data_IF_518304924978
#
_entry.id   IF_518304924978
#
_cell.length_a   1.000
_cell.length_b   1.000
_cell.length_c   1.000
_cell.angle_alpha   90.00
_cell.angle_beta   90.00
_cell.angle_gamma   90.00
#
_symmetry.space_group_name_H-M   'P 1'
#
loop_
_entity.id
_entity.type
_entity.pdbx_description
1 polymer ?
#
# COMPACT_ATOMS: atom_id res chain seq x y z
N UNK A 1 -3.96 -17.99 17.33
CA UNK A 1 -2.85 -19.02 18.18
C UNK A 1 -1.11 -18.86 17.22
N UNK A 2 -0.51 -17.88 18.29
CA UNK A 2 0.58 -17.77 17.03
C UNK A 2 1.78 -18.43 17.89
N UNK A 3 2.86 -19.05 16.54
CA UNK A 3 3.93 -19.82 16.75
C UNK A 3 4.85 -19.21 16.46
N UNK A 4 6.03 -19.53 17.68
CA UNK A 4 6.88 -18.50 18.15
C UNK A 4 8.19 -19.77 18.29
N UNK A 5 9.56 -19.30 16.93
CA UNK A 5 10.95 -19.89 17.53
C UNK A 5 11.75 -18.82 17.96
N UNK A 6 12.55 -19.17 19.07
CA UNK A 6 12.99 -19.03 19.62
C UNK A 6 14.68 -19.31 19.22
N UNK A 7 15.46 -18.21 18.80
CA UNK A 7 17.25 -18.40 18.84
C UNK A 7 18.12 -17.39 19.38
N UNK A 8 17.86 -18.16 20.35
CA UNK A 8 19.24 -17.54 21.81
C UNK A 8 20.08 -18.56 22.64
N UNK A 9 21.52 -18.31 22.56
CA UNK A 9 22.39 -19.71 22.91
C UNK A 9 22.10 -19.62 24.53
N UNK A 10 21.78 -18.86 25.58
CA UNK A 10 21.41 -18.69 26.65
C UNK A 10 20.49 -19.46 27.17
N UNK A 11 19.92 -20.36 27.52
CA UNK A 11 19.13 -21.79 28.10
C UNK A 11 18.32 -20.33 29.10
N UNK A 12 18.43 -19.47 29.74
CA UNK A 12 17.96 -18.87 30.83
C UNK A 12 17.37 -17.69 30.05
N UNK A 13 18.09 -16.84 28.78
CA UNK A 13 17.44 -16.24 28.24
C UNK A 13 16.59 -16.24 27.66
N UNK A 14 17.03 -17.49 26.91
CA UNK A 14 15.40 -17.86 25.45
C UNK A 14 14.02 -18.47 26.80
N UNK A 15 14.49 -18.80 27.73
CA UNK A 15 13.18 -18.93 29.01
C UNK A 15 12.64 -17.92 29.31
N UNK A 16 13.52 -16.57 29.80
CA UNK A 16 12.80 -15.62 29.71
C UNK A 16 12.04 -14.72 28.97
N UNK A 17 12.71 -14.72 27.65
CA UNK A 17 11.82 -14.17 26.47
C UNK A 17 10.26 -15.02 26.39
N UNK A 18 10.66 -16.12 26.59
CA UNK A 18 9.21 -16.88 26.52
C UNK A 18 8.19 -16.79 27.33
N UNK A 19 8.86 -16.55 28.47
CA UNK A 19 8.07 -16.32 29.77
C UNK A 19 7.19 -14.68 29.35
N UNK A 20 8.46 -13.85 28.77
CA UNK A 20 7.37 -12.77 29.09
C UNK A 20 6.48 -12.52 27.49
N UNK A 21 6.54 -13.47 26.76
CA UNK A 21 6.18 -13.24 25.41
C UNK A 21 4.76 -14.46 25.81
N UNK A 22 4.73 -14.79 26.58
CA UNK A 22 3.24 -15.22 27.27
C UNK A 22 2.46 -14.37 28.32
N UNK A 23 3.26 -13.53 28.80
CA UNK A 23 2.67 -13.08 29.85
C UNK A 23 2.16 -11.77 29.31
N UNK A 24 2.77 -11.23 28.39
CA UNK A 24 2.99 -9.76 27.51
C UNK A 24 1.18 -9.99 26.86
N UNK A 25 0.85 -11.39 25.68
CA UNK A 25 0.17 -11.39 25.10
C UNK A 25 -1.33 -12.01 26.05
N UNK A 26 -2.02 -11.23 26.49
CA UNK A 26 -3.47 -11.47 26.95
C UNK A 26 -4.81 -11.02 25.84
N UNK A 27 -5.34 -12.32 25.78
CA UNK A 27 -6.77 -12.53 25.33
C UNK A 27 -7.00 -13.43 24.01
N UNK A 28 -7.48 -13.04 22.91
CA UNK A 28 -7.77 -14.55 21.82
C UNK A 28 -6.42 -15.14 21.03
N UNK A 29 -5.44 -14.16 21.52
CA UNK A 29 -4.30 -14.34 20.98
C UNK A 29 -2.86 -15.29 21.53
N UNK A 30 -3.19 -16.69 22.03
CA UNK A 30 -1.92 -17.30 22.64
C UNK A 30 -0.69 -17.68 21.75
N UNK A 31 0.05 -17.57 22.64
CA UNK A 31 1.41 -17.53 21.56
C UNK A 31 1.96 -19.11 22.23
N UNK A 32 2.88 -20.26 20.99
CA UNK A 32 3.24 -21.25 21.44
C UNK A 32 4.50 -21.65 20.97
N UNK A 33 5.64 -21.32 21.29
CA UNK A 33 6.72 -21.53 21.39
C UNK A 33 7.09 -23.18 20.52
N UNK A 34 7.00 -23.01 19.63
CA UNK A 34 7.30 -24.43 18.70
C UNK A 34 9.07 -24.98 18.70
N UNK A 35 9.50 -24.11 18.82
CA UNK A 35 10.97 -24.32 18.77
C UNK A 35 12.36 -23.55 18.86
N UNK A 36 13.59 -24.20 19.66
CA UNK A 36 14.46 -23.03 20.17
C UNK A 36 15.24 -23.37 18.81
N UNK A 37 16.53 -22.45 18.34
CA UNK A 37 17.49 -22.95 17.66
C UNK A 37 18.82 -22.09 18.50
N UNK A 38 20.08 -22.90 18.30
CA UNK A 38 21.36 -22.70 19.03
C UNK A 38 22.11 -22.03 18.67
N UNK A 39 21.88 -22.07 16.77
CA UNK A 39 22.81 -21.43 15.61
C UNK A 39 22.35 -20.96 14.54
N UNK A 40 22.70 -20.18 13.97
CA UNK A 40 22.55 -19.32 13.19
C UNK A 40 21.68 -20.63 11.72
N UNK A 41 21.86 -21.84 11.45
CA UNK A 41 21.97 -23.29 10.90
C UNK A 41 20.54 -23.14 10.90
N UNK A 42 20.54 -23.48 11.96
CA UNK A 42 18.97 -23.70 12.86
C UNK A 42 17.66 -23.09 12.70
N UNK A 43 18.41 -22.00 13.14
CA UNK A 43 17.64 -21.31 12.74
C UNK A 43 16.30 -21.46 11.01
N UNK A 44 17.60 -21.58 10.46
CA UNK A 44 17.06 -21.48 8.83
C UNK A 44 16.18 -22.87 8.60
N UNK A 45 16.50 -24.20 9.39
CA UNK A 45 16.33 -25.55 9.48
C UNK A 45 14.48 -25.77 9.92
N UNK A 46 14.47 -24.45 11.09
CA UNK A 46 13.32 -24.72 11.68
C UNK A 46 12.32 -23.45 11.42
N UNK A 47 12.70 -22.86 10.53
CA UNK A 47 11.71 -21.95 9.76
C UNK A 47 11.30 -22.81 8.33
N UNK A 48 12.13 -23.74 7.93
CA UNK A 48 11.56 -24.23 6.54
C UNK A 48 10.65 -25.60 7.31
N UNK A 49 10.91 -25.84 8.49
CA UNK A 49 10.58 -27.24 8.89
C UNK A 49 9.06 -26.66 9.32
N UNK A 50 9.22 -26.15 10.32
CA UNK A 50 7.89 -25.94 11.08
C UNK A 50 7.37 -24.05 10.67
N UNK A 51 7.50 -23.20 9.68
CA UNK A 51 6.99 -22.32 9.20
C UNK A 51 6.48 -21.55 10.23
N UNK A 52 6.82 -20.92 11.02
CA UNK A 52 6.57 -20.60 12.11
C UNK A 52 5.89 -19.00 11.94
N UNK A 53 5.01 -18.52 12.76
CA UNK A 53 4.61 -17.25 12.38
C UNK A 53 6.08 -16.24 12.51
N UNK A 54 6.56 -16.34 14.11
CA UNK A 54 7.68 -15.48 14.48
C UNK A 54 9.03 -16.11 14.71
N UNK A 55 10.11 -15.64 14.00
CA UNK A 55 11.06 -16.09 14.69
C UNK A 55 12.51 -14.74 15.17
N UNK A 56 12.00 -15.25 16.57
CA UNK A 56 13.56 -14.38 17.40
C UNK A 56 14.79 -14.72 17.14
N UNK A 57 15.85 -13.83 16.44
CA UNK A 57 17.01 -14.47 16.25
C UNK A 57 17.81 -13.38 17.05
N UNK A 58 18.86 -13.95 18.08
CA UNK A 58 19.97 -13.41 18.55
C UNK A 58 21.17 -13.19 17.01
N UNK A 59 21.66 -11.88 17.30
CA UNK A 59 22.73 -11.45 16.47
C UNK A 59 24.06 -12.31 16.41
N UNK A 60 24.04 -13.01 18.00
CA UNK A 60 25.57 -13.32 18.39
C UNK A 60 25.12 -14.74 17.83
N UNK A 61 25.06 -15.43 17.11
CA UNK A 61 24.47 -16.73 16.99
C UNK A 61 25.94 -17.21 16.84
N UNK A 62 26.55 -19.06 17.22
CA UNK A 62 27.66 -19.38 16.83
C UNK A 62 27.31 -20.02 15.22
N UNK A 63 28.77 -19.83 14.66
CA UNK A 63 28.86 -20.47 13.18
C UNK A 63 28.34 -19.58 12.03
N UNK A 64 27.17 -19.31 12.03
CA UNK A 64 26.43 -17.92 11.38
C UNK A 64 25.77 -16.86 11.93
N UNK A 65 26.18 -15.53 11.74
CA UNK A 65 25.63 -14.19 12.94
C UNK A 65 24.45 -14.19 12.72
N UNK A 66 23.97 -13.35 13.67
CA UNK A 66 21.97 -13.56 13.72
C UNK A 66 21.30 -12.46 12.40
N UNK A 67 22.39 -12.02 11.17
CA UNK A 67 21.81 -11.07 10.38
C UNK A 67 21.88 -12.35 8.88
N UNK A 68 22.78 -13.05 8.93
CA UNK A 68 22.87 -14.29 8.04
C UNK A 68 21.87 -15.13 8.27
N UNK A 69 21.67 -15.64 9.23
CA UNK A 69 20.76 -16.29 10.17
C UNK A 69 19.44 -16.06 9.53
N UNK A 70 18.57 -14.68 9.75
CA UNK A 70 17.65 -13.99 9.37
C UNK A 70 17.18 -14.04 7.76
N UNK A 71 18.62 -13.54 7.22
CA UNK A 71 18.66 -14.04 5.52
C UNK A 71 18.26 -15.51 4.72
N UNK A 72 18.94 -16.55 5.26
CA UNK A 72 18.34 -17.62 5.01
C UNK A 72 16.89 -18.14 5.60
N UNK A 73 16.83 -17.14 7.29
CA UNK A 73 15.77 -17.78 7.09
C UNK A 73 14.14 -17.50 6.62
N UNK A 74 14.44 -16.00 6.23
CA UNK A 74 13.86 -15.18 5.21
C UNK A 74 13.65 -15.44 3.85
N UNK A 75 14.74 -16.43 2.96
CA UNK A 75 14.45 -17.19 2.24
C UNK A 75 13.71 -18.63 2.26
N UNK A 76 14.26 -19.59 3.19
CA UNK A 76 13.20 -20.58 2.97
C UNK A 76 12.01 -20.57 3.65
N UNK A 77 11.26 -19.17 4.21
CA UNK A 77 10.59 -19.50 4.85
C UNK A 77 10.02 -17.55 4.80
N UNK A 78 9.60 -17.63 3.70
CA UNK A 78 9.45 -16.21 3.05
C UNK A 78 8.25 -15.17 4.26
N UNK A 79 6.97 -16.03 4.06
CA UNK A 79 6.21 -15.36 5.29
C UNK A 79 6.63 -15.48 6.98
N UNK A 80 7.21 -16.13 7.53
CA UNK A 80 7.94 -15.94 8.23
C UNK A 80 8.41 -14.45 8.89
N UNK A 81 8.05 -13.69 9.98
CA UNK A 81 8.89 -12.43 10.45
C UNK A 81 9.85 -12.71 11.32
N UNK A 82 11.27 -12.88 10.73
CA UNK A 82 12.07 -12.87 11.51
C UNK A 82 12.45 -11.20 12.40
N UNK A 83 12.28 -11.43 13.59
CA UNK A 83 13.08 -10.35 14.94
C UNK A 83 13.82 -10.45 15.23
N UNK A 84 15.08 -9.47 14.65
CA UNK A 84 16.33 -9.26 15.32
C UNK A 84 16.35 -8.77 16.33
N UNK A 85 17.02 -9.28 17.24
CA UNK A 85 17.41 -9.22 18.65
C UNK A 85 19.42 -8.37 18.71
N UNK A 86 19.06 -7.14 18.93
CA UNK A 86 20.68 -6.50 18.81
C UNK A 86 21.58 -6.25 20.24
N UNK A 87 22.52 -6.21 20.56
CA UNK A 87 23.00 -6.23 21.84
C UNK A 87 23.47 -4.72 21.75
N UNK A 88 23.71 -3.90 20.11
CA UNK A 88 23.60 -2.53 20.20
C UNK A 88 23.06 -1.96 19.60
N UNK A 89 22.04 -0.80 20.41
CA UNK A 89 21.13 -0.47 19.15
C UNK A 89 22.01 1.06 18.36
N UNK A 90 21.78 0.65 17.25
CA UNK A 90 22.46 1.75 16.52
C UNK A 90 21.55 1.76 15.30
N UNK A 91 21.77 2.91 14.52
CA UNK A 91 20.98 3.34 12.96
C UNK A 91 21.56 2.50 12.08
N UNK A 92 22.97 1.80 12.08
CA UNK A 92 23.74 1.25 10.95
C UNK A 92 23.18 -0.15 11.07
N UNK A 93 23.10 -0.91 12.50
CA UNK A 93 22.68 -2.15 12.89
C UNK A 93 21.36 -1.94 12.78
N UNK A 94 20.43 -1.65 12.42
CA UNK A 94 19.38 -1.25 12.16
C UNK A 94 18.98 -1.53 10.64
N UNK A 95 19.61 -0.63 10.02
CA UNK A 95 19.94 -1.11 8.20
C UNK A 95 20.18 -1.76 7.41
N UNK A 96 21.13 -2.95 8.26
CA UNK A 96 21.77 -4.29 8.39
C UNK A 96 20.99 -4.91 8.28
N UNK A 97 19.75 -4.83 9.74
CA UNK A 97 18.84 -5.72 9.61
C UNK A 97 18.18 -5.77 8.63
N UNK A 98 17.29 -4.47 8.17
CA UNK A 98 16.21 -4.93 7.06
C UNK A 98 16.99 -5.43 6.35
N UNK A 99 18.04 -4.57 5.87
CA UNK A 99 18.61 -5.55 4.29
C UNK A 99 18.90 -6.57 4.35
N UNK A 100 18.92 -7.85 5.28
CA UNK A 100 18.47 -8.77 5.74
C UNK A 100 17.70 -9.93 6.23
N UNK A 101 16.37 -8.52 6.06
CA UNK A 101 15.34 -9.25 5.45
C UNK A 101 14.51 -9.62 7.16
N UNK A 102 14.85 -9.15 8.18
CA UNK A 102 14.43 -8.93 8.92
C UNK A 102 13.20 -7.83 9.15
N UNK A 103 12.13 -8.15 10.21
CA UNK A 103 10.67 -7.12 9.95
C UNK A 103 10.69 -6.23 11.28
N UNK A 104 11.05 -6.92 11.99
CA UNK A 104 11.85 -5.68 13.13
C UNK A 104 12.98 -5.84 13.97
N UNK A 105 13.56 -5.22 14.54
CA UNK A 105 14.49 -5.27 15.31
C UNK A 105 14.41 -4.74 16.97
N UNK A 106 15.18 -5.69 18.10
CA UNK A 106 14.94 -5.16 19.43
C UNK A 106 15.68 -5.21 20.02
N UNK A 107 16.25 -4.62 21.23
CA UNK A 107 17.42 -4.67 21.77
C UNK A 107 17.37 -5.70 22.63
N UNK A 108 18.80 -6.53 22.73
CA UNK A 108 18.48 -7.43 23.33
C UNK A 108 18.70 -7.22 25.64
N UNK A 109 18.71 -6.07 26.03
CA UNK A 109 18.88 -5.87 27.06
C UNK A 109 17.77 -4.86 27.42
N UNK A 110 17.00 -3.79 26.62
CA UNK A 110 16.54 -3.11 26.66
C UNK A 110 15.19 -3.34 25.95
N UNK A 111 14.18 -4.70 26.23
CA UNK A 111 12.74 -4.80 25.79
C UNK A 111 12.22 -3.88 25.61
N UNK A 112 11.46 -3.55 24.73
CA UNK A 112 10.45 -3.06 24.29
C UNK A 112 8.76 -3.04 25.59
N UNK A 113 8.82 -1.95 26.03
CA UNK A 113 7.44 -2.09 26.91
C UNK A 113 6.49 -2.99 26.77
N UNK A 114 6.45 -3.35 25.30
CA UNK A 114 5.38 -4.26 24.85
C UNK A 114 5.98 -4.70 23.57
N UNK A 115 6.01 -6.21 23.82
CA UNK A 115 6.46 -7.16 22.85
C UNK A 115 5.48 -7.74 22.97
N UNK A 116 4.36 -7.60 23.56
CA UNK A 116 3.21 -8.16 23.21
C UNK A 116 2.31 -7.55 21.76
N UNK A 117 2.25 -6.51 21.99
CA UNK A 117 1.97 -5.28 20.62
C UNK A 117 2.84 -6.04 19.44
N UNK A 118 3.69 -6.22 19.56
CA UNK A 118 4.77 -5.96 18.05
C UNK A 118 4.50 -7.69 17.46
N UNK A 119 4.51 -9.21 18.58
CA UNK A 119 4.51 -10.26 18.07
C UNK A 119 2.84 -10.06 17.50
N UNK A 120 1.41 -9.43 18.26
CA UNK A 120 0.78 -9.35 17.36
C UNK A 120 0.91 -8.89 16.27
N UNK A 121 1.00 -7.51 16.04
CA UNK A 121 0.98 -6.79 14.84
C UNK A 121 1.96 -7.80 13.86
N UNK A 122 3.02 -8.21 13.79
CA UNK A 122 3.13 -9.45 13.24
C UNK A 122 3.09 -10.50 13.00
N UNK A 123 2.58 -10.82 13.61
CA UNK A 123 1.45 -12.42 13.18
C UNK A 123 0.04 -11.92 12.32
N UNK A 124 -0.37 -10.73 12.71
CA UNK A 124 -1.39 -10.39 11.81
C UNK A 124 -1.48 -10.20 10.43
N UNK A 125 0.05 -9.52 10.11
CA UNK A 125 0.84 -9.36 9.05
C UNK A 125 0.85 -10.59 7.94
N UNK A 126 0.78 -11.61 8.94
CA UNK A 126 1.15 -12.93 8.04
C UNK A 126 -0.22 -13.41 8.02
N UNK A 127 -1.48 -13.30 8.82
CA UNK A 127 -2.99 -13.56 8.86
C UNK A 127 -3.05 -12.91 7.44
N UNK A 128 -2.93 -11.50 7.12
CA UNK A 128 -2.94 -10.88 6.14
C UNK A 128 -2.41 -11.48 4.23
N UNK A 129 -0.96 -11.97 4.30
CA UNK A 129 -0.93 -12.18 3.70
C UNK A 129 -1.25 -13.90 3.65
N UNK A 130 -1.69 -14.76 4.24
CA UNK A 130 -2.20 -15.46 4.01
C UNK A 130 -3.93 -15.44 3.54
N UNK A 131 -4.36 -14.75 3.94
CA UNK A 131 -6.00 -14.38 3.53
C UNK A 131 -5.54 -13.74 1.95
N UNK A 132 -4.56 -12.93 1.56
CA UNK A 132 -4.30 -13.35 0.21
C UNK A 132 -3.77 -13.96 -0.67
N UNK A 133 -3.59 -15.29 -0.21
CA UNK A 133 -2.83 -16.43 -0.25
C UNK A 133 -4.30 -17.28 -0.64
N UNK A 134 -4.75 -17.42 0.18
CA UNK A 134 -6.35 -17.83 0.57
C UNK A 134 -7.44 -16.98 -0.65
N UNK A 135 -7.10 -15.99 -0.66
CA UNK A 135 -8.36 -15.82 -1.84
C UNK A 135 -7.59 -15.84 -3.38
N UNK A 136 -6.77 -15.65 -3.48
CA UNK A 136 -5.88 -16.56 -4.71
C UNK A 136 -6.60 -18.10 -5.33
N UNK A 137 -7.42 -18.39 -4.32
CA UNK A 137 -6.99 -20.02 -4.61
C UNK A 137 -8.88 -20.08 -5.11
N UNK A 138 -10.07 -19.74 -4.76
CA UNK A 138 -11.55 -19.64 -4.66
C UNK A 138 -12.07 -19.12 -5.96
N UNK A 139 -11.66 -18.12 -6.63
CA UNK A 139 -12.27 -17.44 -7.96
C UNK A 139 -11.45 -16.74 -8.31
N UNK A 140 -10.83 -16.91 -9.67
CA UNK A 140 -9.63 -15.70 -10.48
C UNK A 140 -10.79 -14.75 -10.55
N UNK A 141 -12.18 -14.70 -10.69
CA UNK A 141 -13.20 -13.34 -11.27
C UNK A 141 -13.37 -12.54 -10.18
N UNK A 142 -12.55 -13.49 -8.48
CA UNK A 142 -13.48 -12.37 -7.47
C UNK A 142 -11.96 -11.64 -6.73
N UNK A 143 -10.76 -11.68 -7.72
CA UNK A 143 -9.71 -11.27 -6.95
C UNK A 143 -9.72 -9.80 -7.19
N UNK A 144 -9.44 -9.51 -6.50
CA UNK A 144 -9.15 -7.34 -5.62
C UNK A 144 -8.23 -6.98 -6.57
N UNK A 145 -8.61 -5.95 -7.16
CA UNK A 145 -7.91 -5.25 -8.12
C UNK A 145 -7.22 -3.75 -7.37
N UNK A 146 -6.14 -3.78 -7.65
CA UNK A 146 -5.92 -2.30 -6.99
C UNK A 146 -5.19 -1.27 -7.78
N UNK A 147 -5.18 -0.14 -7.81
CA UNK A 147 -5.26 0.64 -9.01
C UNK A 147 -4.56 1.99 -8.18
N UNK A 148 -3.69 2.44 -8.71
CA UNK A 148 -2.54 3.32 -8.17
C UNK A 148 -3.12 4.94 -9.02
N UNK A 149 -3.67 5.83 -8.89
CA UNK A 149 -3.50 7.16 -9.58
C UNK A 149 -2.58 8.15 -9.42
N UNK A 150 -1.56 8.32 -10.32
CA UNK A 150 -0.53 9.21 -10.09
C UNK A 150 -0.22 10.11 -11.25
N UNK A 151 0.95 11.14 -11.03
CA UNK A 151 1.23 11.99 -11.71
C UNK A 151 2.77 13.05 -11.48
N UNK A 152 3.32 13.27 -12.39
CA UNK A 152 4.68 14.36 -12.03
C UNK A 152 4.70 15.12 -11.29
N UNK A 153 3.57 15.79 -11.94
CA UNK A 153 3.33 17.41 -11.21
C UNK A 153 1.74 17.32 -10.84
N UNK A 154 1.26 18.54 -9.54
CA UNK A 154 0.03 18.97 -9.26
C UNK A 154 -0.72 19.45 -10.47
N UNK A 155 -2.00 19.57 -10.40
CA UNK A 155 -2.80 20.17 -11.32
C UNK A 155 -2.92 19.74 -12.70
N UNK A 156 -2.56 18.40 -13.41
CA UNK A 156 -2.71 17.49 -14.43
C UNK A 156 -4.13 17.10 -14.36
N UNK A 157 -4.75 16.43 -13.27
CA UNK A 157 -6.18 16.03 -13.05
C UNK A 157 -6.27 14.81 -13.01
N UNK A 158 -5.55 14.53 -11.98
CA UNK A 158 -5.15 12.71 -11.02
C UNK A 158 -6.43 12.62 -10.29
N UNK A 159 -6.08 13.90 -9.22
CA UNK A 159 -7.61 13.53 -8.43
C UNK A 159 -9.04 13.61 -9.23
N UNK A 160 -9.36 14.40 -10.16
CA UNK A 160 -10.46 14.30 -11.05
C UNK A 160 -10.56 12.37 -11.81
N UNK A 161 -9.59 12.21 -12.17
CA UNK A 161 -9.61 11.11 -12.67
C UNK A 161 -9.72 10.20 -11.78
N UNK A 162 -9.13 9.71 -10.79
CA UNK A 162 -9.46 8.95 -10.04
C UNK A 162 -10.63 8.73 -9.68
N UNK A 163 -11.37 10.07 -8.70
CA UNK A 163 -12.95 10.26 -8.41
C UNK A 163 -13.47 9.40 -9.43
N UNK A 164 -13.21 10.24 -10.56
CA UNK A 164 -14.55 9.88 -11.90
C UNK A 164 -14.62 8.37 -12.02
N UNK A 165 -13.23 7.81 -12.53
CA UNK A 165 -13.11 6.10 -12.74
C UNK A 165 -13.36 5.31 -11.62
N UNK A 166 -13.03 6.15 -10.25
CA UNK A 166 -14.00 4.41 -9.16
C UNK A 166 -15.44 5.17 -9.20
N UNK A 167 -16.09 6.30 -9.63
CA UNK A 167 -17.06 6.10 -9.68
C UNK A 167 -18.20 4.63 -10.44
N UNK A 168 -17.14 5.10 -11.66
CA UNK A 168 -17.21 4.25 -13.09
C UNK A 168 -17.60 3.11 -12.34
N UNK A 169 -16.16 2.67 -12.17
CA UNK A 169 -16.43 1.04 -11.49
C UNK A 169 -17.54 0.91 -10.55
N UNK A 170 -17.80 1.80 -9.37
CA UNK A 170 -19.11 1.51 -8.75
C UNK A 170 -20.21 1.36 -9.30
N UNK A 171 -20.60 2.56 -10.17
CA UNK A 171 -21.78 2.22 -10.99
C UNK A 171 -22.13 0.60 -11.69
N UNK A 172 -20.99 -0.13 -11.40
CA UNK A 172 -20.81 -1.65 -12.19
C UNK A 172 -21.04 -2.22 -11.16
N UNK A 173 -20.29 -1.90 -10.13
CA UNK A 173 -19.91 -2.92 -9.09
C UNK A 173 -20.35 -2.10 -7.57
N UNK A 174 -21.47 -1.99 -7.28
CA UNK A 174 -21.80 -1.67 -6.36
C UNK A 174 -21.44 -2.19 -4.79
N UNK A 175 -21.00 -0.53 -3.98
CA UNK A 175 -20.58 -1.18 -2.60
C UNK A 175 -19.37 -2.06 -2.74
N UNK A 176 -18.67 -2.01 -3.67
CA UNK A 176 -17.53 -2.99 -3.73
C UNK A 176 -16.30 -1.96 -4.31
N UNK A 177 -16.06 -1.02 -4.70
CA UNK A 177 -15.49 0.15 -4.57
C UNK A 177 -14.92 0.39 -3.19
N UNK A 178 -13.46 1.01 -3.16
CA UNK A 178 -13.10 2.16 -2.26
C UNK A 178 -12.47 2.90 -2.95
N UNK A 179 -12.16 4.14 -2.52
CA UNK A 179 -11.16 5.33 -3.39
C UNK A 179 -10.79 6.05 -1.87
N UNK A 180 -9.18 5.58 -1.99
CA UNK A 180 -8.55 6.10 -0.55
C UNK A 180 -7.73 7.73 -1.14
N UNK A 181 -8.10 8.36 -0.72
CA UNK A 181 -7.09 9.55 -0.96
C UNK A 181 -5.51 9.50 0.11
N UNK A 182 -4.48 9.01 -0.98
CA UNK A 182 -3.36 9.37 -0.36
C UNK A 182 -2.72 10.42 -0.21
N UNK A 183 -3.25 11.56 -0.10
CA UNK A 183 -2.44 13.11 0.24
C UNK A 183 -2.41 13.24 1.86
N UNK A 184 -1.08 13.77 2.06
CA UNK A 184 -0.69 13.99 3.44
C UNK A 184 -0.75 15.09 3.93
N UNK A 185 -1.13 16.16 2.59
CA UNK A 185 -1.49 17.15 2.67
C UNK A 185 -2.79 17.62 2.12
N UNK A 186 -3.56 18.17 2.49
CA UNK A 186 -4.66 18.86 1.39
C UNK A 186 -5.41 18.22 0.29
N UNK A 187 -6.09 16.76 1.01
CA UNK A 187 -6.66 16.03 0.20
C UNK A 187 -7.85 16.69 -0.69
N UNK A 188 -8.49 16.29 -2.04
CA UNK A 188 -9.23 16.92 -2.29
C UNK A 188 -10.24 15.54 -2.72
N UNK A 189 -10.60 14.70 -2.37
CA UNK A 189 -11.33 13.55 -2.86
C UNK A 189 -12.73 13.71 -2.30
N UNK A 190 -12.49 14.33 -1.03
CA UNK A 190 -14.02 14.81 -0.52
C UNK A 190 -14.17 16.17 -0.92
N UNK A 191 -14.02 16.56 -1.31
CA UNK A 191 -14.34 17.92 -2.10
C UNK A 191 -15.13 17.85 -3.19
N UNK A 192 -14.29 16.87 -4.16
CA UNK A 192 -14.83 16.34 -5.67
C UNK A 192 -15.79 15.76 -5.72
N UNK A 193 -16.19 14.98 -4.10
CA UNK A 193 -17.70 13.96 -3.85
C UNK A 193 -18.97 14.99 -3.20
N UNK A 194 -18.59 15.97 -2.10
CA UNK A 194 -19.52 16.96 -1.66
C UNK A 194 -19.59 15.85 -0.19
N UNK A 195 -18.54 15.04 0.24
CA UNK A 195 -18.52 14.42 0.99
C UNK A 195 -17.90 15.16 2.45
N UNK A 196 -18.35 15.25 3.60
CA UNK A 196 -18.39 15.64 4.78
C UNK A 196 -17.69 14.11 5.75
N UNK A 197 -16.07 14.25 6.48
CA UNK A 197 -15.77 13.52 7.15
C UNK A 197 -15.03 14.14 8.04
N UNK A 198 -15.16 13.50 9.61
CA UNK A 198 -14.25 13.61 10.19
C UNK A 198 -13.36 12.87 10.27
N UNK A 199 -12.94 11.60 9.89
CA UNK A 199 -11.67 10.96 10.04
C UNK A 199 -11.35 11.04 8.66
N UNK A 200 -9.91 10.53 8.79
CA UNK A 200 -9.21 10.64 7.76
C UNK A 200 -7.85 8.89 8.07
N UNK A 201 -7.29 9.44 6.81
CA UNK A 201 -5.89 8.15 6.99
C UNK A 201 -4.97 8.21 7.77
N UNK A 202 -4.66 9.49 8.17
CA UNK A 202 -4.16 10.18 9.28
C UNK A 202 -4.54 9.38 10.58
N UNK A 203 -5.74 9.24 10.90
CA UNK A 203 -6.37 8.92 12.10
C UNK A 203 -5.78 7.40 12.33
N UNK A 204 -5.36 6.52 11.40
CA UNK A 204 -5.33 5.11 11.54
C UNK A 204 -3.85 4.93 12.20
N UNK A 205 -2.93 5.91 12.27
CA UNK A 205 -1.48 6.03 12.62
C UNK A 205 -1.60 5.84 14.36
N UNK A 206 -2.86 6.16 14.47
CA UNK A 206 -3.14 6.37 16.16
C UNK A 206 -3.41 5.26 16.60
N UNK A 207 -3.88 3.90 16.14
CA UNK A 207 -4.03 2.67 16.40
C UNK A 207 -2.56 1.64 15.82
N UNK A 208 -2.56 0.84 17.22
CA UNK A 208 -1.67 0.19 17.57
C UNK A 208 -1.65 -1.17 16.55
N UNK A 209 -2.94 -1.30 16.01
CA UNK A 209 -3.22 -2.40 14.97
C UNK A 209 -4.35 -2.09 14.58
N UNK A 210 -5.00 -2.32 12.80
CA UNK A 210 -6.09 -2.66 12.31
C UNK A 210 -6.65 -3.73 12.47
N UNK A 211 -8.39 -3.16 11.80
CA UNK A 211 -8.84 -4.47 11.36
C UNK A 211 -10.14 -3.99 10.54
N UNK A 212 -10.57 -4.87 10.07
CA UNK A 212 -11.80 -4.55 9.10
C UNK A 212 -12.75 -3.44 9.53
N UNK A 213 -13.27 -3.95 10.83
CA UNK A 213 -14.26 -3.08 11.09
C UNK A 213 -13.69 -1.46 11.55
N UNK A 214 -12.50 -1.15 12.14
CA UNK A 214 -12.35 0.09 11.97
C UNK A 214 -11.73 0.85 10.94
N UNK A 215 -11.31 0.24 10.17
CA UNK A 215 -10.53 0.64 8.64
C UNK A 215 -12.30 1.07 7.66
N UNK A 216 -13.42 -0.06 7.90
CA UNK A 216 -14.57 0.49 7.16
C UNK A 216 -14.96 1.72 8.13
N UNK A 217 -15.08 1.78 9.13
CA UNK A 217 -15.34 3.10 9.93
C UNK A 217 -14.98 4.60 9.81
N UNK A 218 -13.89 4.11 9.40
CA UNK A 218 -12.92 5.26 8.55
C UNK A 218 -13.02 5.85 7.09
N UNK A 219 -14.21 5.07 6.60
CA UNK A 219 -14.43 5.11 5.25
C UNK A 219 -16.10 5.58 5.01
N UNK A 220 -16.02 7.51 4.83
CA UNK A 220 -17.43 7.40 4.27
C UNK A 220 -17.66 7.05 3.14
N UNK A 221 -19.20 7.38 3.22
CA UNK A 221 -20.35 6.68 2.02
C UNK A 221 -20.58 7.73 1.22
N UNK A 222 -20.45 7.34 -0.23
CA UNK A 222 -21.24 8.49 -1.24
C UNK A 222 -22.25 8.01 -1.59
N UNK A 223 -23.55 8.81 -2.51
CA UNK A 223 -24.52 8.11 -2.28
C UNK A 223 -24.30 7.02 -3.25
N UNK A 224 -23.65 6.75 -4.52
CA UNK A 224 -23.62 6.00 -5.79
C UNK A 224 -22.81 4.43 -5.01
N UNK A 225 -22.89 4.47 -3.60
CA UNK A 225 -22.34 3.22 -3.13
C UNK A 225 -20.62 3.17 -2.89
N UNK A 226 -19.89 4.21 -3.72
CA UNK A 226 -18.63 4.42 -3.80
C UNK A 226 -18.23 4.73 -2.09
N UNK A 227 -16.96 3.75 -1.42
CA UNK A 227 -16.31 4.28 -0.35
C UNK A 227 -15.24 5.23 -0.49
N UNK A 228 -14.88 5.91 0.71
CA UNK A 228 -13.99 7.17 0.32
C UNK A 228 -13.22 7.13 2.17
N UNK A 229 -12.06 6.90 1.71
CA UNK A 229 -11.33 7.33 2.92
C UNK A 229 -10.62 8.90 2.45
N UNK A 230 -10.79 9.56 3.64
CA UNK A 230 -9.87 10.85 3.27
C UNK A 230 -8.82 10.84 3.02
N UNK A 231 -8.12 12.12 2.44
CA UNK A 231 -6.73 11.75 3.05
C UNK A 231 -6.41 13.04 4.28
N UNK A 232 -5.34 13.39 4.59
CA UNK A 232 -4.98 14.16 6.09
C UNK A 232 -4.92 16.08 5.83
N UNK A 233 -5.94 16.36 6.16
CA UNK A 233 -6.27 17.49 6.00
C UNK A 233 -5.09 18.93 6.79
N UNK A 234 -6.08 20.06 6.51
CA UNK A 234 -4.49 21.08 7.05
C UNK A 234 -3.78 21.09 8.02
N UNK A 235 -4.55 21.31 9.18
CA UNK A 235 -4.28 20.70 10.67
C UNK A 235 -3.07 19.10 11.20
N UNK A 236 -3.21 18.32 10.30
CA UNK A 236 -2.80 17.27 10.68
C UNK A 236 -1.66 16.56 10.08
N UNK A 237 -0.61 17.87 9.27
CA UNK A 237 0.52 18.10 8.46
C UNK A 237 1.58 16.85 8.89
N UNK A 238 1.72 16.35 9.96
CA UNK A 238 2.95 15.59 10.17
C UNK A 238 2.51 13.81 10.44
N UNK A 239 1.12 13.40 9.97
CA UNK A 239 0.93 12.31 10.84
C UNK A 239 0.80 11.14 9.37
N UNK A 240 0.69 11.26 8.16
CA UNK A 240 1.25 10.75 7.11
C UNK A 240 3.11 10.55 7.22
N UNK A 241 4.05 11.69 7.49
CA UNK A 241 5.00 11.03 7.66
C UNK A 241 5.72 9.67 8.71
N UNK A 242 4.43 9.82 9.74
CA UNK A 242 4.39 8.67 11.09
C UNK A 242 4.03 7.37 10.11
N UNK A 243 3.45 7.09 9.04
CA UNK A 243 2.71 5.63 8.29
C UNK A 243 3.99 5.26 8.12
N UNK A 244 3.99 4.44 8.80
CA UNK A 244 5.25 3.44 8.46
C UNK A 244 4.53 2.34 7.66
N UNK A 245 5.47 1.08 6.98
CA UNK A 245 5.10 0.34 5.86
C UNK A 245 4.16 -0.66 6.44
N UNK A 246 4.79 -1.11 7.60
CA UNK A 246 3.36 -2.77 8.62
C UNK A 246 2.23 -1.90 8.20
N UNK A 247 1.89 -0.51 8.69
CA UNK A 247 0.14 0.04 8.95
C UNK A 247 -0.04 -0.02 7.50
N UNK A 248 0.76 0.63 6.24
CA UNK A 248 0.61 0.77 4.93
C UNK A 248 0.36 -0.84 4.66
N UNK A 249 0.97 -1.23 4.93
CA UNK A 249 0.59 -2.88 4.14
C UNK A 249 -0.71 -3.76 5.22
N UNK A 250 -1.15 -3.47 6.45
CA UNK A 250 -2.17 -3.90 7.27
C UNK A 250 -3.53 -3.34 6.80
N UNK A 251 -3.38 -2.04 6.07
CA UNK A 251 -4.52 -0.83 5.75
C UNK A 251 -4.59 -1.86 4.36
N UNK A 252 -3.72 -1.77 3.19
CA UNK A 252 -3.59 -2.30 1.69
C UNK A 252 -4.54 -3.76 1.77
N UNK A 253 -3.28 -4.57 3.11
CA UNK A 253 -4.45 -5.98 2.95
C UNK A 253 -6.17 -6.23 2.85
N UNK A 254 -6.42 -5.54 4.49
CA UNK A 254 -7.60 -5.25 4.88
C UNK A 254 -8.38 -4.74 3.69
N UNK A 255 -8.07 -3.60 3.01
CA UNK A 255 -9.22 -3.16 1.72
C UNK A 255 -9.68 -3.92 0.75
N UNK A 256 -8.12 -4.60 0.43
CA UNK A 256 -8.55 -5.74 -0.55
C UNK A 256 -9.09 -6.73 -0.23
N UNK A 257 -9.47 -7.35 1.05
CA UNK A 257 -9.95 -8.54 1.75
C UNK A 257 -11.70 -7.69 1.80
N UNK A 258 -11.56 -6.62 1.71
CA UNK A 258 -13.29 -5.68 2.05
C UNK A 258 -13.75 -5.65 0.72
N UNK A 259 -12.87 -4.81 -0.53
CA UNK A 259 -13.43 -4.51 -1.53
C UNK A 259 -12.78 -4.72 -3.20
N UNK A 260 -13.28 -5.39 -4.11
CA UNK A 260 -13.07 -6.16 -5.11
C UNK A 260 -12.17 -4.77 -5.93
N UNK A 261 -12.47 -3.46 -6.13
CA UNK A 261 -11.63 -2.64 -6.28
C UNK A 261 -11.27 -1.38 -5.55
N UNK A 262 -9.83 -1.28 -5.21
CA UNK A 262 -9.48 0.06 -4.41
C UNK A 262 -8.27 0.76 -5.42
N UNK A 263 -9.13 2.11 -5.09
CA UNK A 263 -8.73 2.96 -6.02
C UNK A 263 -7.47 4.00 -5.04
N UNK A 264 -6.40 4.12 -5.28
CA UNK A 264 -5.56 5.36 -4.72
C UNK A 264 -5.38 6.51 -5.02
N UNK A 265 -5.56 7.85 -4.96
CA UNK A 265 -5.05 8.77 -5.82
C UNK A 265 -3.43 9.58 -4.48
N UNK A 266 -2.73 9.00 -5.55
CA UNK A 266 -1.54 9.39 -5.07
C UNK A 266 -0.65 10.43 -5.06
N UNK A 267 -0.22 11.47 -4.32
CA UNK A 267 0.25 12.59 -4.48
C UNK A 267 1.82 12.27 -5.35
N UNK A 268 2.03 13.48 -6.10
CA UNK A 268 3.34 13.31 -7.40
C UNK A 268 4.60 13.12 -6.41
N UNK A 269 4.88 12.61 -5.79
CA UNK A 269 6.35 12.94 -5.09
C UNK A 269 6.52 10.48 -5.08
N UNK A 270 7.79 11.03 -4.88
CA UNK A 270 8.49 9.25 -5.00
C UNK A 270 8.52 9.02 -3.16
N UNK A 271 7.85 9.42 -2.36
CA UNK A 271 8.13 8.86 -0.95
C UNK A 271 8.00 7.69 -0.52
N UNK A 272 8.50 6.84 0.21
CA UNK A 272 9.03 5.13 0.74
C UNK A 272 6.92 5.08 0.49
N UNK A 273 6.06 5.43 1.67
CA UNK A 273 5.13 5.34 0.94
C UNK A 273 4.10 4.85 0.00
N UNK A 274 4.50 6.02 -1.05
CA UNK A 274 3.77 6.15 -2.16
C UNK A 274 4.37 5.19 -3.37
N UNK A 275 5.72 5.04 -2.97
CA UNK A 275 6.31 4.08 -3.92
C UNK A 275 5.79 2.43 -3.36
N UNK A 276 5.74 2.26 -1.92
CA UNK A 276 5.24 1.22 -1.58
C UNK A 276 3.57 0.56 -2.04
N UNK A 277 3.01 1.55 -1.81
CA UNK A 277 1.48 1.30 -2.65
C UNK A 277 1.16 0.97 -4.14
N UNK A 278 2.39 2.24 -4.68
CA UNK A 278 2.24 1.79 -6.38
C UNK A 278 2.77 0.66 -6.67
N UNK A 279 3.97 0.18 -6.05
CA UNK A 279 4.34 -1.30 -6.32
C UNK A 279 3.65 -2.57 -5.79
N UNK A 280 2.69 -2.34 -4.90
CA UNK A 280 1.64 -3.14 -4.91
C UNK A 280 0.01 -3.30 -6.08
N UNK A 281 -0.02 -2.09 -6.08
CA UNK A 281 -1.03 -2.74 -6.89
C UNK A 281 -1.28 -3.21 -8.03
N UNK A 282 -2.41 -3.55 -8.74
CA UNK A 282 -2.03 -4.08 -10.02
C UNK A 282 -2.27 -3.26 -11.42
N UNK A 283 -2.64 -1.98 -11.27
CA UNK A 283 -2.49 -1.60 -12.47
C UNK A 283 -1.91 0.26 -11.52
N UNK A 284 -1.06 0.57 -12.28
CA UNK A 284 -0.42 2.33 -11.95
C UNK A 284 -0.69 2.88 -13.33
N UNK A 285 -1.39 4.37 -12.78
CA UNK A 285 -2.43 4.76 -13.46
C UNK A 285 -1.32 6.43 -14.14
N UNK A 286 -0.57 6.48 -14.80
CA UNK A 286 -0.17 7.79 -14.99
C UNK A 286 -0.34 8.99 -15.55
N UNK A 287 -0.50 10.01 -14.89
CA UNK A 287 -2.00 11.44 -15.84
C UNK A 287 -0.70 12.47 -16.14
N UNK A 288 -0.85 12.62 -17.54
CA UNK A 288 0.06 13.57 -17.97
C UNK A 288 -0.28 14.59 -18.71
N UNK A 289 0.09 16.05 -19.52
CA UNK A 289 -0.87 16.48 -20.29
C UNK A 289 0.49 17.08 -21.53
N UNK A 290 0.11 17.12 -22.55
CA UNK A 290 0.79 18.15 -23.44
C UNK A 290 0.89 19.20 -23.89
N UNK A 291 0.98 20.25 -22.33
CA UNK A 291 0.09 21.73 -22.22
C UNK A 291 2.25 22.48 -22.59
N UNK A 292 2.76 21.50 -21.49
CA UNK A 292 4.23 22.04 -21.42
C UNK A 292 5.16 21.24 -21.44
N UNK A 293 6.67 21.37 -21.52
CA UNK A 293 7.15 20.85 -21.98
C UNK A 293 8.03 20.37 -20.66
N UNK A 294 8.26 20.83 -19.64
CA UNK A 294 8.63 20.48 -18.10
C UNK A 294 7.47 19.54 -18.02
N UNK A 295 6.24 19.29 -17.96
CA UNK A 295 5.53 18.02 -17.72
C UNK A 295 6.05 17.21 -18.41
N UNK A 296 6.37 17.53 -19.31
CA UNK A 296 6.80 15.95 -20.44
C UNK A 296 8.01 15.88 -19.60
N UNK A 297 8.86 16.26 -19.42
CA UNK A 297 10.39 16.27 -19.56
C UNK A 297 10.08 15.39 -17.55
N UNK A 298 9.11 15.91 -16.76
CA UNK A 298 9.06 15.37 -15.47
C UNK A 298 8.09 14.41 -15.67
N UNK A 299 7.31 14.22 -16.49
CA UNK A 299 6.49 12.69 -16.40
C UNK A 299 7.57 11.29 -16.43
N UNK A 300 8.62 11.98 -18.04
CA UNK A 300 9.38 10.81 -18.35
C UNK A 300 10.14 10.85 -16.93
N UNK A 301 10.75 11.28 -16.16
CA UNK A 301 11.56 11.19 -14.97
C UNK A 301 11.04 10.18 -14.08
N UNK A 302 9.74 10.50 -14.23
CA UNK A 302 8.70 10.30 -13.02
C UNK A 302 8.66 8.44 -13.81
N UNK A 303 8.34 8.33 -14.48
CA UNK A 303 8.22 6.75 -15.65
C UNK A 303 9.57 6.11 -15.22
N UNK A 304 10.56 6.54 -15.30
CA UNK A 304 12.02 6.29 -14.92
C UNK A 304 12.00 5.37 -13.85
N UNK A 305 12.28 6.22 -12.45
CA UNK A 305 11.99 6.05 -11.35
C UNK A 305 10.96 5.02 -10.34
N UNK A 306 9.42 4.99 -11.46
CA UNK A 306 8.73 3.83 -11.16
C UNK A 306 9.49 3.06 -11.80
N UNK A 307 9.74 2.60 -12.71
CA UNK A 307 10.64 1.32 -13.16
C UNK A 307 11.63 1.01 -12.63
N UNK A 308 12.31 1.94 -12.16
CA UNK A 308 13.96 1.59 -10.94
C UNK A 308 12.84 1.07 -9.76
N UNK A 309 11.96 0.90 -9.33
CA UNK A 309 11.48 0.17 -8.32
C UNK A 309 10.76 -0.79 -9.04
N UNK A 310 11.10 -1.70 -9.58
CA UNK A 310 10.75 -3.10 -10.56
C UNK A 310 9.28 -3.46 -10.73
N UNK A 311 8.64 -1.86 -10.90
CA UNK A 311 6.98 -2.30 -11.15
C UNK A 311 7.49 -2.88 -12.48
N UNK A 312 6.65 -3.42 -12.83
CA UNK A 312 6.13 -4.02 -14.19
C UNK A 312 5.87 -3.49 -15.25
N UNK A 313 6.45 -2.99 -16.23
CA UNK A 313 5.80 -2.15 -17.71
C UNK A 313 4.53 -2.04 -17.94
N UNK A 314 3.93 -3.55 -17.96
CA UNK A 314 2.35 -4.06 -18.04
C UNK A 314 1.85 -3.84 -17.05
N UNK A 315 2.06 -3.18 -15.91
CA UNK A 315 1.17 -2.57 -14.94
C UNK A 315 0.99 -0.79 -15.15
N UNK A 316 1.72 -0.13 -15.87
CA UNK A 316 1.86 1.47 -15.52
C UNK A 316 1.49 1.42 -16.90
N UNK A 317 0.44 2.29 -17.01
CA UNK A 317 -0.46 3.20 -17.75
C UNK A 317 -0.64 4.68 -18.12
N UNK A 318 -0.36 4.77 -19.02
CA UNK A 318 0.23 6.23 -19.18
C UNK A 318 -1.19 7.11 -19.97
N UNK A 319 -2.02 7.76 -19.20
CA UNK A 319 -2.96 8.49 -19.78
C UNK A 319 -2.53 10.18 -19.96
N UNK A 320 -3.11 10.36 -21.50
CA UNK A 320 -3.02 11.88 -21.89
C UNK A 320 -4.19 12.22 -21.40
N UNK A 321 -3.70 13.52 -20.47
CA UNK A 321 -5.59 13.98 -20.57
C UNK A 321 -5.01 15.51 -20.45
N UNK A 322 -6.28 16.62 -20.40
CA UNK A 322 -6.40 17.92 -21.09
C UNK A 322 -5.88 17.80 -22.45
N UNK A 323 -6.26 17.22 -23.78
CA UNK A 323 -5.96 16.31 -24.90
C UNK A 323 -6.40 18.08 -25.87
N UNK A 324 -5.75 18.74 -26.29
CA UNK A 324 -6.24 19.69 -27.09
C UNK A 324 -5.70 20.10 -28.28
N UNK A 325 -6.27 20.79 -29.47
CA UNK A 325 -5.69 20.95 -30.73
C UNK A 325 -4.76 22.37 -30.50
N UNK A 326 -4.92 22.56 -29.16
CA UNK A 326 -4.44 24.21 -28.98
C UNK A 326 -3.55 23.99 -28.29
N UNK A 327 -2.81 22.55 -27.70
CA UNK A 327 -1.47 22.37 -26.67
C UNK A 327 -0.44 22.00 -27.72
N UNK A 328 0.90 22.97 -27.20
CA UNK A 328 2.15 23.04 -28.07
C UNK A 328 3.07 21.96 -27.99
N UNK A 329 2.46 20.65 -27.86
CA UNK A 329 2.86 19.21 -27.80
C UNK A 329 1.60 18.47 -28.56
N UNK A 330 1.87 17.40 -29.49
CA UNK A 330 0.89 16.15 -29.40
C UNK A 330 1.07 14.97 -28.57
N UNK A 331 0.07 14.27 -28.47
CA UNK A 331 0.28 13.00 -27.97
C UNK A 331 1.42 12.05 -28.25
N UNK A 332 1.59 12.02 -29.69
CA UNK A 332 2.90 11.60 -30.05
C UNK A 332 3.89 12.12 -29.45
N UNK A 333 4.26 13.17 -29.22
CA UNK A 333 5.70 13.84 -28.74
C UNK A 333 5.67 13.26 -27.38
N UNK A 334 4.55 13.01 -26.79
CA UNK A 334 4.33 12.57 -25.23
C UNK A 334 5.00 11.20 -25.08
N UNK A 335 4.41 9.94 -25.95
CA UNK A 335 4.72 9.04 -26.51
C UNK A 335 6.37 9.39 -26.99
N UNK A 336 7.24 9.90 -27.44
CA UNK A 336 7.73 10.46 -28.41
C UNK A 336 9.52 9.94 -27.00
N UNK A 337 9.06 11.18 -25.85
CA UNK A 337 9.46 11.55 -25.07
C UNK A 337 9.75 10.41 -23.87
N UNK A 338 8.50 9.75 -23.79
CA UNK A 338 8.47 8.49 -22.44
C UNK A 338 8.95 7.34 -22.77
N UNK A 339 8.84 6.75 -24.12
CA UNK A 339 8.77 5.85 -24.46
C UNK A 339 7.55 4.92 -24.27
N UNK A 340 6.40 5.16 -24.26
CA UNK A 340 5.37 4.65 -23.43
C UNK A 340 4.19 5.18 -24.08
N UNK A 341 3.24 4.02 -24.66
CA UNK A 341 2.06 4.37 -25.28
C UNK A 341 1.08 4.76 -24.32
N UNK A 342 0.39 5.94 -25.07
CA UNK A 342 -0.84 6.61 -24.12
C UNK A 342 -1.80 5.46 -24.64
N UNK A 343 -2.30 4.90 -23.38
CA UNK A 343 -3.40 4.02 -22.96
C UNK A 343 -4.58 5.04 -23.18
N UNK A 344 -4.99 5.54 -22.91
CA UNK A 344 -6.05 6.99 -23.29
C UNK A 344 -5.66 8.15 -23.75
N UNK A 345 -6.92 8.80 -24.00
CA UNK A 345 -6.77 10.21 -24.63
C UNK A 345 -8.24 10.88 -23.41
N UNK A 346 -7.61 11.93 -23.00
CA UNK A 346 -8.85 12.80 -22.47
C UNK A 346 -8.99 14.15 -22.61
N UNK A 347 -10.28 14.59 -23.60
CA UNK A 347 -9.92 16.17 -23.97
C UNK A 347 -10.62 16.82 -22.92
N UNK A 348 -9.93 18.23 -23.29
CA UNK A 348 -9.53 19.26 -22.24
C UNK A 348 -11.16 19.94 -22.69
N UNK A 349 -11.60 19.57 -21.46
CA UNK A 349 -12.92 20.57 -21.11
C UNK A 349 -12.58 21.05 -19.15
N UNK A 350 -12.06 22.21 -19.31
CA UNK A 350 -11.55 22.91 -18.12
C UNK A 350 -13.17 23.52 -16.83
N UNK A 351 -14.25 23.63 -17.97
CA UNK A 351 -15.37 24.57 -17.34
C UNK A 351 -16.40 23.23 -16.88
N UNK A 352 -15.87 22.47 -17.09
CA UNK A 352 -17.04 20.76 -17.02
C UNK A 352 -16.38 20.54 -16.19
N UNK A 353 -15.35 20.71 -15.64
CA UNK A 353 -14.42 19.87 -14.60
C UNK A 353 -13.97 20.71 -13.40
N UNK A 354 -13.97 21.90 -13.45
CA UNK A 354 -14.23 23.11 -12.74
C UNK A 354 -15.22 22.88 -11.74
N UNK A 355 -16.23 22.80 -12.94
CA UNK A 355 -17.92 23.23 -12.37
C UNK A 355 -18.25 22.19 -11.68
N UNK A 356 -17.77 20.90 -12.07
CA UNK A 356 -17.72 19.32 -11.08
C UNK A 356 -17.21 19.56 -10.08
N UNK A 357 -16.29 20.09 -9.66
CA UNK A 357 -15.52 20.40 -8.42
C UNK A 357 -15.71 20.76 -7.61
N UNK A 358 -16.27 22.40 -8.31
CA UNK A 358 -17.35 23.39 -7.05
C UNK A 358 -18.33 22.84 -7.04
N UNK A 359 -19.19 21.63 -7.58
CA UNK A 359 -20.11 21.65 -7.25
C UNK A 359 -20.27 20.29 -6.47
N UNK A 360 -19.45 19.63 -6.27
CA UNK A 360 -19.45 17.93 -5.77
C UNK A 360 -20.26 17.31 -6.54
N UNK A 361 -19.99 17.38 -7.56
CA UNK A 361 -20.97 16.49 -8.85
C UNK A 361 -20.16 16.14 -9.87
N UNK A 362 -19.02 14.60 -9.57
CA UNK A 362 -18.55 14.18 -10.77
C UNK A 362 -19.38 14.15 -12.44
N UNK A 363 -18.33 14.77 -12.57
CA UNK A 363 -18.94 14.88 -14.51
C UNK A 363 -19.57 13.34 -14.68
N UNK A 364 -19.06 12.29 -14.48
CA UNK A 364 -18.96 11.14 -15.30
C UNK A 364 -20.56 10.81 -15.13
N UNK A 365 -21.30 10.94 -13.80
CA UNK A 365 -22.61 11.04 -13.12
C UNK A 365 -23.30 12.01 -13.74
N UNK A 366 -22.98 13.54 -13.42
CA UNK A 366 -23.64 14.56 -13.94
C UNK A 366 -23.68 14.86 -15.57
N UNK A 367 -22.74 14.37 -16.55
CA UNK A 367 -23.04 14.68 -17.86
C UNK A 367 -22.63 13.20 -17.92
N UNK A 368 -22.68 12.72 -18.41
CA UNK A 368 -22.26 11.35 -18.96
C UNK A 368 -22.21 11.20 -20.22
N UNK A 369 -22.56 11.76 -20.98
CA UNK A 369 -22.27 11.92 -22.69
C UNK A 369 -21.36 12.83 -22.88
N UNK A 370 -20.47 13.87 -21.60
CA UNK A 370 -19.74 14.63 -22.31
C UNK A 370 -18.48 14.03 -22.95
N UNK A 371 -17.35 14.52 -23.90
CA UNK A 371 -16.61 13.60 -24.56
C UNK A 371 -15.39 13.57 -23.87
N UNK A 372 -15.18 14.10 -22.38
CA UNK A 372 -14.08 13.67 -21.71
C UNK A 372 -15.24 12.70 -20.74
N UNK A 373 -16.26 12.67 -20.25
CA UNK A 373 -17.28 11.66 -19.54
C UNK A 373 -16.83 10.19 -20.83
N UNK A 374 -17.16 10.64 -21.64
CA UNK A 374 -17.01 9.42 -22.73
C UNK A 374 -15.82 8.39 -23.07
N UNK A 375 -14.60 9.48 -22.79
CA UNK A 375 -13.42 8.79 -23.06
C UNK A 375 -12.59 8.09 -21.98
N UNK A 376 -13.50 8.19 -20.57
CA UNK A 376 -13.20 7.67 -19.28
C UNK A 376 -13.77 6.90 -19.44
N UNK A 377 -15.05 6.41 -19.32
CA UNK A 377 -15.77 5.10 -19.66
C UNK A 377 -15.23 3.98 -20.89
N UNK A 378 -14.58 4.73 -21.70
CA UNK A 378 -13.89 3.83 -22.16
C UNK A 378 -12.36 3.37 -21.91
N UNK A 379 -11.96 3.89 -21.32
CA UNK A 379 -10.74 3.35 -20.16
C UNK A 379 -11.58 2.89 -19.31
N UNK A 380 -12.17 3.02 -18.41
CA UNK A 380 -12.86 1.93 -17.33
C UNK A 380 -13.37 0.45 -17.93
N UNK A 381 -13.89 0.74 -19.09
CA UNK A 381 -14.11 -0.77 -19.81
C UNK A 381 -13.10 -1.75 -20.09
N UNK A 382 -12.19 -0.97 -20.71
CA UNK A 382 -10.68 -1.81 -21.28
C UNK A 382 -10.07 -1.72 -19.57
N UNK A 383 -10.36 -1.38 -18.52
CA UNK A 383 -9.24 -1.79 -17.06
C UNK A 383 -10.08 -2.98 -16.57
N UNK A 384 -11.56 -3.14 -16.76
CA UNK A 384 -12.67 -4.37 -16.18
C UNK A 384 -12.40 -5.07 -16.77
N UNK A 385 -12.28 -5.04 -18.67
CA UNK A 385 -11.91 -6.14 -19.18
C UNK A 385 -11.21 -7.20 -18.92
N UNK A 386 -9.80 -6.43 -18.94
CA UNK A 386 -8.69 -7.03 -18.14
C UNK A 386 -9.14 -7.99 -16.88
N UNK A 387 -10.06 -7.68 -15.98
CA UNK A 387 -10.00 -8.46 -14.64
C UNK A 387 -11.11 -9.24 -14.39
N UNK A 388 -12.15 -9.62 -15.35
CA UNK A 388 -13.23 -10.17 -15.75
C UNK A 388 -13.12 -11.37 -16.63
N UNK A 389 -11.58 -11.57 -17.58
CA UNK A 389 -11.22 -12.90 -17.95
C UNK A 389 -10.63 -13.68 -17.39
#
# INVERSE_FOLDING_TARGET
MITVVISEVNPGAAEGLRNELINQVSGQDQIQVVGYARDGLEVAQLAAQLRPDIIFVDEDLPGLDGYEACRLATAAAPDTACVLMLVADSPNAHSKAMQCGARAVIKRDGRPTDLGQLVTQLARLRQVKKSEQYSIVTDPTKMPVTIAVTSAKGGVGKTALAVNMALLFCKRFPEQVALIDFYGQFGDVTLALDLRTENNIGDLTRYGALDADLVDGHLARHESGLRVMAGVGRSHEQLMEQVDIPHLAELFGLLRIRYRFVFFDVPPAMWTGNTYIMSRCNHVIVVANTIDLATMRDTTAMLDNIMATHIPRERIHLIANRVSRQNQFTVKDLEEATGFSVAAQLPDDPQLVMGSYNEGKPFVLSTPNAPISQAMQKLAAVLMEGVVV
#
